data_IF_189100547921
#
_entry.id   IF_189100547921
#
_cell.length_a   1.000
_cell.length_b   1.000
_cell.length_c   1.000
_cell.angle_alpha   90.00
_cell.angle_beta   90.00
_cell.angle_gamma   90.00
#
_symmetry.space_group_name_H-M   'P 1'
#
loop_
_entity.id
_entity.type
_entity.pdbx_description
1 polymer ?
#
# COMPACT_ATOMS: atom_id res chain seq x y z
N UNK A 1 15.23 10.26 -6.97
CA UNK A 1 14.95 9.12 -7.78
C UNK A 1 15.94 8.86 -9.24
N UNK A 2 16.84 10.02 -9.33
CA UNK A 2 18.09 10.49 -10.47
C UNK A 2 19.37 9.07 -9.57
N UNK A 3 19.32 8.64 -8.55
CA UNK A 3 19.91 7.81 -8.50
C UNK A 3 19.73 6.45 -7.89
N UNK A 4 18.40 6.48 -7.83
CA UNK A 4 17.77 4.85 -8.10
C UNK A 4 17.56 4.08 -9.57
N UNK A 5 17.76 4.98 -10.36
CA UNK A 5 17.65 4.60 -11.81
C UNK A 5 19.11 4.40 -12.64
N UNK A 6 20.25 5.51 -11.84
CA UNK A 6 21.65 5.01 -12.50
C UNK A 6 21.97 4.00 -12.29
N UNK A 7 21.92 3.52 -11.81
CA UNK A 7 22.40 1.81 -11.20
C UNK A 7 21.69 0.66 -12.23
N UNK A 8 20.94 0.88 -12.54
CA UNK A 8 20.31 0.03 -13.79
C UNK A 8 21.22 -0.03 -15.07
N UNK A 9 22.50 0.01 -15.41
CA UNK A 9 22.73 -0.38 -16.86
C UNK A 9 22.72 -1.19 -17.28
N UNK A 10 21.59 -1.35 -18.01
CA UNK A 10 20.87 -2.00 -19.44
C UNK A 10 22.01 -1.90 -20.77
N UNK A 11 23.20 -2.67 -20.92
CA UNK A 11 23.95 -2.24 -21.92
C UNK A 11 24.61 -1.16 -22.01
N UNK A 12 25.19 -0.42 -20.97
CA UNK A 12 25.61 0.57 -21.26
C UNK A 12 25.58 1.81 -21.71
N UNK A 13 23.92 1.89 -21.75
CA UNK A 13 23.52 3.54 -21.59
C UNK A 13 22.54 3.52 -20.11
N UNK A 14 22.47 4.72 -19.72
CA UNK A 14 21.41 4.69 -18.57
C UNK A 14 20.06 5.23 -18.94
N UNK A 15 19.49 4.17 -18.45
CA UNK A 15 17.93 4.09 -19.06
C UNK A 15 17.36 5.72 -19.16
N UNK A 16 17.45 6.65 -18.11
CA UNK A 16 17.32 7.98 -17.86
C UNK A 16 17.67 9.09 -18.99
N UNK A 17 18.33 8.40 -19.95
CA UNK A 17 19.02 9.44 -21.06
C UNK A 17 18.02 8.69 -22.28
N UNK A 18 17.14 7.55 -22.37
CA UNK A 18 16.52 7.19 -23.39
C UNK A 18 15.12 8.32 -23.66
N UNK A 19 15.41 8.51 -25.49
CA UNK A 19 14.52 9.72 -25.06
C UNK A 19 12.73 9.01 -25.24
N UNK A 20 12.28 8.14 -25.42
CA UNK A 20 11.55 7.59 -25.26
C UNK A 20 10.89 7.19 -23.77
N UNK A 21 11.87 7.68 -22.91
CA UNK A 21 11.55 7.33 -21.18
C UNK A 21 11.41 8.61 -20.82
N UNK A 22 11.84 10.03 -21.26
CA UNK A 22 12.27 11.19 -21.18
C UNK A 22 10.82 11.75 -21.52
N UNK A 23 10.42 11.48 -22.95
CA UNK A 23 9.29 11.87 -23.53
C UNK A 23 7.92 10.96 -22.77
N UNK A 24 7.76 9.58 -21.82
CA UNK A 24 6.95 9.32 -21.72
C UNK A 24 6.74 9.83 -20.24
N UNK A 25 8.09 10.02 -19.68
CA UNK A 25 8.06 10.72 -18.02
C UNK A 25 7.62 12.36 -17.90
N UNK A 26 7.86 13.10 -19.09
CA UNK A 26 7.56 14.28 -19.26
C UNK A 26 5.78 14.12 -19.62
N UNK A 27 5.16 13.28 -20.21
CA UNK A 27 3.96 13.02 -19.82
C UNK A 27 3.24 13.13 -19.05
N UNK A 28 4.07 12.18 -18.02
CA UNK A 28 3.85 12.03 -16.67
C UNK A 28 3.96 13.20 -15.88
N UNK A 29 2.81 14.64 -16.08
CA UNK A 29 2.61 15.59 -15.23
C UNK A 29 3.34 15.94 -13.69
N UNK A 30 3.47 14.58 -13.38
CA UNK A 30 3.31 14.29 -12.27
C UNK A 30 4.87 13.83 -11.69
N UNK A 31 5.95 13.11 -13.10
CA UNK A 31 7.11 13.05 -12.38
C UNK A 31 8.17 14.39 -12.28
N UNK A 32 7.53 15.52 -12.62
CA UNK A 32 8.43 16.44 -12.98
C UNK A 32 9.47 16.70 -11.46
N UNK A 33 8.89 16.86 -10.50
CA UNK A 33 9.43 17.42 -9.39
C UNK A 33 9.14 16.35 -7.92
N UNK A 34 10.66 16.33 -7.75
CA UNK A 34 10.52 15.28 -5.97
C UNK A 34 9.79 15.32 -5.25
N UNK A 35 9.87 17.11 -5.05
CA UNK A 35 8.75 17.77 -4.04
C UNK A 35 7.11 16.95 -4.23
N UNK A 36 6.71 17.28 -4.92
CA UNK A 36 5.26 17.19 -5.42
C UNK A 36 4.99 15.60 -5.33
N UNK A 37 5.74 14.97 -5.53
CA UNK A 37 5.27 13.20 -5.49
C UNK A 37 5.54 12.85 -3.73
N UNK A 38 6.67 13.70 -3.46
CA UNK A 38 6.97 13.66 -1.69
C UNK A 38 4.97 14.30 -1.31
N UNK A 39 5.10 15.31 -1.66
CA UNK A 39 3.77 15.63 -0.91
C UNK A 39 2.19 15.07 -1.64
N UNK A 40 1.97 14.20 -3.03
CA UNK A 40 1.24 13.63 -2.51
C UNK A 40 1.00 12.12 -2.05
N UNK A 41 2.22 11.37 -1.80
CA UNK A 41 2.49 10.73 -1.23
C UNK A 41 2.31 10.82 0.33
N UNK A 42 2.76 11.86 0.82
CA UNK A 42 2.46 11.72 2.18
C UNK A 42 1.07 12.47 2.58
N UNK A 43 0.06 13.12 1.41
CA UNK A 43 -1.43 13.10 1.68
C UNK A 43 -1.56 11.79 2.00
N UNK A 44 -1.80 11.13 0.71
CA UNK A 44 -2.26 9.88 0.65
C UNK A 44 -2.12 9.11 1.73
N UNK A 45 -0.83 8.86 2.08
CA UNK A 45 -0.33 7.90 3.53
C UNK A 45 -1.14 9.08 4.34
N UNK A 46 -1.01 9.79 5.04
CA UNK A 46 -1.66 10.56 5.61
C UNK A 46 -3.25 10.66 5.80
N UNK A 47 -3.80 10.41 4.69
CA UNK A 47 -5.17 10.56 4.61
C UNK A 47 -5.60 8.71 4.41
N UNK A 48 -4.93 7.97 4.54
CA UNK A 48 -5.25 6.33 4.90
C UNK A 48 -5.30 6.00 6.47
N UNK A 49 -4.21 6.78 7.20
CA UNK A 49 -4.07 6.82 8.13
C UNK A 49 -5.17 7.36 8.66
N UNK A 50 -5.69 8.58 8.60
CA UNK A 50 -6.95 9.29 9.18
C UNK A 50 -7.85 8.17 9.22
N UNK A 51 -8.18 7.95 7.53
CA UNK A 51 -9.48 7.06 7.27
C UNK A 51 -9.40 5.96 8.25
N UNK A 52 -8.36 4.78 8.44
CA UNK A 52 -8.23 4.14 9.25
C UNK A 52 -8.58 4.07 11.09
N UNK A 53 -8.39 5.30 11.63
CA UNK A 53 -8.64 5.90 12.94
C UNK A 53 -10.31 6.12 13.00
N UNK A 54 -10.70 6.99 11.51
CA UNK A 54 -12.14 7.35 11.33
C UNK A 54 -12.84 6.04 11.62
N UNK A 55 -12.83 4.87 10.92
CA UNK A 55 -13.04 3.75 11.26
C UNK A 55 -13.28 3.04 12.33
N UNK A 56 -11.88 2.87 12.70
CA UNK A 56 -11.81 2.52 14.04
C UNK A 56 -12.80 2.71 15.06
N UNK A 57 -12.62 4.55 15.15
CA UNK A 57 -13.50 5.39 16.45
C UNK A 57 -14.92 5.23 15.54
N UNK A 58 -15.42 5.09 14.66
CA UNK A 58 -17.02 4.86 14.13
C UNK A 58 -17.09 3.15 15.06
N UNK A 59 -16.51 1.70 15.01
CA UNK A 59 -16.58 0.76 15.56
C UNK A 59 -16.85 1.25 16.89
N UNK A 60 -15.73 1.44 17.28
CA UNK A 60 -15.41 1.44 18.89
C UNK A 60 -16.70 2.73 19.53
N UNK A 61 -16.96 3.34 18.92
CA UNK A 61 -18.81 4.38 19.22
C UNK A 61 -19.65 3.22 19.18
N UNK A 62 -19.97 2.52 17.90
CA UNK A 62 -20.75 1.39 17.85
C UNK A 62 -20.70 0.41 18.63
N UNK A 63 -19.79 -0.15 19.39
CA UNK A 63 -19.91 -0.87 20.33
C UNK A 63 -19.81 -0.49 21.49
N UNK A 64 -19.88 1.20 22.02
CA UNK A 64 -20.25 1.38 23.44
C UNK A 64 -21.42 2.05 23.25
N UNK A 65 -21.97 2.59 22.16
CA UNK A 65 -23.65 2.33 22.06
C UNK A 65 -24.60 1.17 22.09
N UNK A 66 -24.08 0.16 21.59
CA UNK A 66 -24.73 -1.47 21.62
C UNK A 66 -24.47 -1.80 23.23
N UNK A 67 -23.82 -1.92 23.70
CA UNK A 67 -23.51 -2.16 25.25
C UNK A 67 -24.51 -1.18 26.17
N UNK A 68 -24.95 -0.19 25.55
CA UNK A 68 -26.47 0.82 26.30
C UNK A 68 -27.76 0.01 26.02
N UNK A 69 -28.12 -0.32 24.50
CA UNK A 69 -28.60 -0.84 24.13
C UNK A 69 -29.45 -1.83 24.56
N UNK A 70 -30.65 -2.03 24.60
CA UNK A 70 -31.80 -3.31 24.57
C UNK A 70 -30.79 -4.56 24.77
N UNK A 71 -31.06 -5.45 25.39
CA UNK A 71 -30.62 -6.82 25.31
C UNK A 71 -30.32 -7.39 24.11
N UNK A 72 -31.98 -7.55 23.77
CA UNK A 72 -31.71 -8.09 21.83
C UNK A 72 -31.33 -7.56 21.15
N UNK A 73 -30.57 -6.04 21.33
CA UNK A 73 -30.06 -5.64 20.07
C UNK A 73 -28.42 -5.56 20.79
N UNK A 74 -28.13 -6.11 21.98
CA UNK A 74 -26.79 -6.65 21.85
C UNK A 74 -25.66 -7.33 21.28
N UNK A 75 -25.35 -6.94 19.97
CA UNK A 75 -24.27 -7.27 19.56
C UNK A 75 -23.06 -7.77 19.78
N UNK A 76 -23.14 -9.03 20.84
CA UNK A 76 -22.08 -9.92 21.17
C UNK A 76 -20.71 -9.86 20.25
N UNK A 77 -20.15 -8.27 19.68
CA UNK A 77 -19.44 -8.95 18.85
C UNK A 77 -17.77 -9.23 19.80
N UNK A 78 -17.76 -10.20 19.83
CA UNK A 78 -16.29 -11.16 20.56
C UNK A 78 -15.46 -10.15 20.39
N UNK A 79 -14.28 -9.98 21.32
CA UNK A 79 -12.94 -9.60 20.49
C UNK A 79 -12.39 -10.40 19.45
N UNK A 80 -12.45 -11.99 19.40
CA UNK A 80 -12.02 -12.79 18.10
C UNK A 80 -12.55 -12.30 17.19
N UNK A 81 -13.87 -11.88 17.03
CA UNK A 81 -14.83 -11.28 15.63
C UNK A 81 -14.33 -10.32 15.40
N UNK A 82 -14.00 -9.53 15.50
CA UNK A 82 -13.08 -7.98 15.62
C UNK A 82 -11.57 -8.31 14.73
N UNK A 83 -11.17 -9.07 15.52
CA UNK A 83 -9.53 -9.52 14.62
C UNK A 83 -9.84 -10.62 13.71
N UNK A 84 -11.04 -11.12 13.70
CA UNK A 84 -11.17 -11.62 12.18
C UNK A 84 -11.91 -10.85 10.73
N UNK A 85 -12.56 -9.61 11.55
CA UNK A 85 -13.09 -9.03 10.64
C UNK A 85 -11.85 -8.08 9.91
N UNK A 86 -11.32 -7.61 10.84
CA UNK A 86 -9.90 -6.97 10.81
C UNK A 86 -9.13 -7.18 9.65
N UNK A 87 -8.71 -8.84 9.96
CA UNK A 87 -7.95 -10.00 9.25
C UNK A 87 -8.84 -10.07 7.50
N UNK A 88 -9.58 -9.89 7.82
CA UNK A 88 -10.62 -10.61 6.09
C UNK A 88 -10.63 -8.86 5.29
N UNK A 89 -10.70 -7.53 6.12
CA UNK A 89 -10.89 -6.34 5.36
C UNK A 89 -9.33 -6.38 5.19
N UNK A 90 -8.73 -6.53 5.78
CA UNK A 90 -6.55 -6.13 5.14
C UNK A 90 -6.75 -7.13 4.63
N UNK A 91 -6.96 -8.42 4.38
CA UNK A 91 -7.14 -9.49 2.78
C UNK A 91 -7.61 -8.88 1.80
N UNK A 92 -8.71 -8.63 1.91
CA UNK A 92 -9.54 -7.89 0.97
C UNK A 92 -9.60 -6.80 0.47
N UNK A 93 -8.72 -6.06 1.31
CA UNK A 93 -8.28 -4.80 0.89
C UNK A 93 -6.80 -4.42 0.06
N UNK A 94 -6.25 -5.68 0.66
CA UNK A 94 -4.78 -6.27 -0.50
C UNK A 94 -4.92 -6.71 -1.78
N UNK A 95 -6.19 -7.76 -1.95
CA UNK A 95 -6.25 -8.09 -3.07
C UNK A 95 -7.64 -7.17 -4.31
N UNK A 96 -7.86 -5.98 -3.63
CA UNK A 96 -8.23 -4.53 -4.48
C UNK A 96 -7.15 -4.20 -5.05
N UNK A 97 -6.37 -3.35 -3.86
CA UNK A 97 -5.35 -2.82 -4.65
C UNK A 97 -4.65 -3.48 -5.72
N UNK A 98 -4.25 -5.10 -5.70
CA UNK A 98 -3.34 -6.32 -6.42
C UNK A 98 -4.28 -5.91 -7.65
N UNK A 99 -5.56 -6.19 -7.89
CA UNK A 99 -6.66 -5.76 -8.91
C UNK A 99 -6.40 -4.17 -9.50
N UNK A 100 -6.44 -3.40 -8.96
CA UNK A 100 -6.39 -2.31 -9.22
C UNK A 100 -5.07 -2.03 -10.07
N UNK A 101 -3.75 -2.16 -9.17
CA UNK A 101 -3.01 -2.37 -10.01
C UNK A 101 -2.71 -3.26 -11.52
N UNK A 102 -2.72 -4.21 -11.27
CA UNK A 102 -2.73 -5.13 -12.56
C UNK A 102 -3.83 -4.54 -13.78
N UNK A 103 -5.05 -3.95 -13.43
CA UNK A 103 -6.01 -3.26 -14.25
C UNK A 103 -5.24 -2.29 -14.88
N UNK A 104 -4.56 -1.38 -14.32
CA UNK A 104 -4.29 -0.13 -14.52
C UNK A 104 -2.51 -0.23 -15.64
N UNK A 105 -2.17 -1.30 -15.35
CA UNK A 105 -1.19 -2.24 -15.94
C UNK A 105 -1.29 -2.37 -17.69
N UNK A 106 -2.64 -3.22 -17.03
CA UNK A 106 -3.62 -3.91 -18.89
C UNK A 106 -3.95 -2.33 -19.45
N UNK A 107 -4.18 -1.77 -18.73
CA UNK A 107 -5.06 -0.42 -19.56
C UNK A 107 -3.73 0.24 -20.03
N UNK A 108 -2.92 0.55 -19.76
CA UNK A 108 -1.77 1.50 -20.05
C UNK A 108 -1.49 0.70 -21.25
N UNK A 109 -1.11 -0.46 -21.47
CA UNK A 109 -0.67 -1.54 -22.40
C UNK A 109 -1.66 -1.52 -23.68
N UNK A 110 -2.73 -1.73 -23.23
CA UNK A 110 -4.20 -1.85 -24.19
C UNK A 110 -4.00 -0.39 -25.23
N UNK A 111 -4.21 0.88 -24.09
CA UNK A 111 -4.54 2.29 -24.83
C UNK A 111 -3.62 2.74 -26.01
N UNK A 112 -2.08 1.96 -25.35
CA UNK A 112 -0.60 1.95 -26.40
C UNK A 112 -0.85 1.19 -27.85
N UNK A 113 -1.61 0.11 -27.56
CA UNK A 113 -1.35 -0.92 -28.72
C UNK A 113 -3.08 -0.12 -29.57
N UNK A 114 -3.98 -0.27 -28.93
CA UNK A 114 -5.28 0.59 -29.92
C UNK A 114 -4.68 2.01 -30.21
N UNK A 115 -4.29 2.83 -29.77
CA UNK A 115 -3.29 4.42 -30.30
C UNK A 115 -2.42 3.79 -31.87
N UNK A 116 -2.08 2.46 -31.81
CA UNK A 116 -1.16 2.05 -32.96
C UNK A 116 0.27 3.09 -32.47
N UNK A 117 0.26 3.63 -31.17
CA UNK A 117 1.59 3.96 -31.05
C UNK A 117 2.37 2.62 -31.05
N UNK A 118 2.77 1.41 -30.82
CA UNK A 118 3.48 0.20 -30.89
C UNK A 118 4.04 0.42 -32.35
N UNK A 119 3.48 0.81 -33.72
CA UNK A 119 3.73 0.83 -34.66
C UNK A 119 4.85 1.80 -35.00
N UNK A 120 4.44 2.87 -34.43
CA UNK A 120 5.41 4.23 -34.70
C UNK A 120 6.71 3.85 -34.36
N UNK A 121 6.69 3.68 -32.70
CA UNK A 121 7.85 3.18 -32.57
C UNK A 121 8.47 2.17 -33.00
N UNK A 122 8.46 1.16 -33.25
CA UNK A 122 9.03 0.06 -34.05
C UNK A 122 9.55 0.95 -35.20
N UNK A 123 9.15 1.83 -35.81
CA UNK A 123 9.50 2.98 -37.33
C UNK A 123 11.27 3.29 -36.75
N UNK A 124 11.05 3.77 -35.65
CA UNK A 124 12.36 4.63 -34.98
C UNK A 124 13.68 3.56 -35.04
N UNK A 125 14.62 4.22 -35.13
CA UNK A 125 16.27 3.67 -35.10
C UNK A 125 16.65 3.14 -33.74
N UNK A 126 15.72 2.86 -32.94
CA UNK A 126 16.22 2.53 -31.49
C UNK A 126 15.80 1.16 -31.27
N UNK A 127 17.16 0.94 -31.20
CA UNK A 127 17.06 -0.64 -30.42
C UNK A 127 15.44 -1.57 -29.44
N UNK A 128 14.82 -2.44 -30.07
CA UNK A 128 13.94 -3.08 -28.99
C UNK A 128 13.97 -3.38 -28.06
N UNK A 129 15.24 -4.20 -27.16
CA UNK A 129 15.15 -3.96 -26.07
C UNK A 129 15.47 -2.66 -24.89
N UNK A 130 15.80 -1.80 -25.88
CA UNK A 130 15.93 -0.30 -25.27
C UNK A 130 14.82 0.24 -24.88
N UNK A 131 13.58 -0.20 -25.68
CA UNK A 131 12.46 0.10 -25.58
C UNK A 131 11.32 -0.41 -24.93
N UNK A 132 11.50 -1.81 -24.78
CA UNK A 132 10.77 -2.52 -23.66
C UNK A 132 11.42 -2.37 -22.08
N UNK A 133 12.68 -2.09 -22.28
CA UNK A 133 13.07 -1.63 -20.76
C UNK A 133 12.87 -0.27 -20.68
N UNK A 134 12.79 0.78 -21.55
CA UNK A 134 12.56 2.23 -20.94
C UNK A 134 10.53 1.56 -20.52
N UNK A 135 9.91 1.16 -21.31
CA UNK A 135 8.19 1.19 -21.24
C UNK A 135 8.62 0.04 -19.67
N UNK A 136 9.30 -0.89 -19.18
CA UNK A 136 8.95 -1.41 -18.01
C UNK A 136 9.36 -0.59 -16.87
N UNK A 137 10.46 0.55 -17.10
CA UNK A 137 10.92 1.60 -16.02
C UNK A 137 9.76 2.88 -15.75
N UNK A 138 8.91 2.50 -16.96
CA UNK A 138 7.38 3.76 -17.10
C UNK A 138 6.59 2.91 -15.93
N UNK A 139 6.65 1.73 -16.04
CA UNK A 139 5.10 1.01 -15.49
C UNK A 139 5.55 0.46 -14.19
N UNK A 140 6.59 0.36 -14.22
CA UNK A 140 7.60 0.10 -12.56
C UNK A 140 7.18 1.36 -11.91
N UNK A 141 7.48 2.53 -11.93
CA UNK A 141 7.00 3.94 -11.55
C UNK A 141 5.52 4.40 -11.25
N UNK A 142 5.13 3.48 -11.94
CA UNK A 142 3.35 3.80 -11.78
C UNK A 142 2.85 2.76 -11.15
N UNK A 143 3.32 1.88 -10.46
CA UNK A 143 3.12 0.80 -9.87
C UNK A 143 3.83 0.88 -8.27
N UNK A 144 5.03 1.34 -8.21
CA UNK A 144 5.59 2.37 -6.96
C UNK A 144 4.62 3.16 -6.30
N UNK A 145 4.13 4.12 -7.16
CA UNK A 145 2.91 4.82 -6.20
C UNK A 145 1.90 3.85 -5.56
N UNK A 146 0.97 2.86 -6.05
CA UNK A 146 0.17 1.96 -5.51
C UNK A 146 1.16 1.09 -4.37
N UNK A 147 2.50 0.77 -4.58
CA UNK A 147 3.05 0.03 -3.31
C UNK A 147 3.14 1.02 -2.08
N UNK A 148 3.40 2.27 -2.28
CA UNK A 148 3.06 2.90 -1.53
C UNK A 148 2.14 3.46 -0.48
N UNK A 149 1.16 3.05 -1.57
CA UNK A 149 -0.35 3.38 -0.83
C UNK A 149 -0.94 2.04 0.34
N UNK A 150 0.05 0.79 -0.44
CA UNK A 150 -0.21 -0.68 0.23
C UNK A 150 0.56 -0.51 1.72
N UNK A 151 1.53 0.35 1.60
CA UNK A 151 2.59 -0.06 2.85
C UNK A 151 2.37 0.82 3.64
N UNK A 152 1.42 2.22 3.06
CA UNK A 152 1.06 3.25 4.47
C UNK A 152 -0.33 2.32 5.08
N UNK A 153 -1.32 1.89 4.28
CA UNK A 153 -2.54 1.32 4.97
C UNK A 153 -1.84 0.16 5.42
N UNK A 154 -0.83 -0.73 5.22
CA UNK A 154 -0.23 -2.12 6.30
C UNK A 154 -0.18 -1.31 8.09
N UNK A 155 1.22 -0.13 7.39
CA UNK A 155 1.83 0.40 8.57
C UNK A 155 0.51 1.33 9.63
N UNK A 156 -0.60 1.32 9.01
CA UNK A 156 -1.74 1.73 9.78
C UNK A 156 -2.21 1.30 10.34
N UNK A 157 -2.71 -0.20 9.73
CA UNK A 157 -3.05 -0.92 10.45
C UNK A 157 -2.45 -1.85 11.77
N UNK A 158 -0.85 -2.10 11.30
CA UNK A 158 0.08 -2.93 12.19
C UNK A 158 0.23 -1.77 13.37
N UNK A 159 0.03 -0.53 13.22
CA UNK A 159 -0.06 0.72 14.54
C UNK A 159 -1.25 0.92 15.14
N UNK A 160 -2.25 0.29 14.73
CA UNK A 160 -3.90 0.28 15.01
C UNK A 160 -3.30 -1.44 16.22
N UNK A 161 -3.24 -2.43 16.01
CA UNK A 161 -2.90 -3.15 16.12
C UNK A 161 -2.37 -3.79 17.37
N UNK A 162 -0.66 -2.59 17.34
CA UNK A 162 -0.07 -2.37 18.59
C UNK A 162 -0.49 -1.88 19.42
N UNK A 163 -1.63 -0.71 19.42
CA UNK A 163 -2.22 -0.20 20.26
C UNK A 163 -3.12 -0.98 21.34
N UNK A 164 -3.82 -1.99 20.72
CA UNK A 164 -4.63 -2.25 20.65
C UNK A 164 -4.01 -3.46 21.92
N UNK A 165 -3.31 -4.29 21.36
CA UNK A 165 -1.71 -5.23 22.06
C UNK A 165 -1.32 -4.06 23.59
N UNK A 166 -1.22 -3.01 23.65
CA UNK A 166 -0.40 -2.26 24.69
C UNK A 166 -1.77 -2.16 25.92
N UNK A 167 -3.45 -2.07 25.11
CA UNK A 167 -4.42 -1.67 25.57
C UNK A 167 -4.69 -3.14 26.57
N UNK A 168 -4.27 -3.93 26.13
CA UNK A 168 -5.05 -5.57 26.51
C UNK A 168 -3.73 -5.94 27.45
N UNK A 169 -2.72 -6.09 27.16
CA UNK A 169 -0.82 -5.46 28.25
C UNK A 169 -1.17 -5.31 29.40
N UNK A 170 -1.87 -3.81 29.43
CA UNK A 170 -1.97 -2.89 30.30
C UNK A 170 -3.20 -3.49 31.45
N UNK A 171 -4.51 -4.25 30.42
CA UNK A 171 -5.35 -4.48 31.89
C UNK A 171 -5.08 -5.96 31.45
N UNK A 172 -4.44 -6.64 31.40
CA UNK A 172 -3.85 -8.40 31.79
C UNK A 172 -2.47 -7.71 33.17
N UNK A 173 -1.88 -6.44 33.35
CA UNK A 173 -1.11 -6.03 34.56
C UNK A 173 -1.91 -6.34 35.56
N UNK A 174 -3.60 -5.93 35.57
CA UNK A 174 -4.26 -5.89 36.80
C UNK A 174 -4.73 -7.36 37.67
N UNK A 175 -4.56 -8.22 36.37
CA UNK A 175 -5.85 -9.26 36.68
C UNK A 175 -4.63 -11.11 36.58
N UNK A 176 -3.70 -11.23 36.10
CA UNK A 176 -2.57 -12.19 36.15
C UNK A 176 -1.83 -12.54 35.19
N UNK A 177 -0.43 -13.43 35.56
CA UNK A 177 0.52 -14.38 34.55
C UNK A 177 -0.24 -14.61 33.78
N UNK A 178 -0.86 -15.50 33.49
CA UNK A 178 -1.09 -16.09 32.31
C UNK A 178 -1.61 -15.32 31.15
N UNK A 179 -1.66 -14.14 32.04
CA UNK A 179 -2.39 -13.25 30.60
C UNK A 179 -1.19 -12.48 29.82
N UNK A 180 0.21 -12.76 30.25
CA UNK A 180 1.22 -12.07 29.63
C UNK A 180 1.74 -12.94 28.42
N UNK A 181 1.79 -13.82 28.46
CA UNK A 181 1.75 -15.34 27.90
C UNK A 181 0.99 -14.86 26.37
N UNK A 182 -0.39 -14.70 26.17
CA UNK A 182 -1.24 -14.55 25.19
C UNK A 182 -0.93 -12.93 24.35
N UNK A 183 -0.74 -11.66 25.25
CA UNK A 183 -0.22 -11.11 24.81
C UNK A 183 1.38 -10.89 24.39
N UNK A 184 1.91 -11.23 24.91
CA UNK A 184 3.62 -11.76 24.03
C UNK A 184 3.41 -12.35 23.11
N UNK A 185 2.44 -13.45 23.14
CA UNK A 185 2.53 -14.60 21.13
C UNK A 185 1.78 -13.09 20.33
N UNK A 186 0.64 -12.56 20.18
CA UNK A 186 0.34 -11.40 19.70
C UNK A 186 0.88 -10.33 19.15
N UNK A 187 2.12 -9.83 19.96
CA UNK A 187 3.28 -9.20 20.07
C UNK A 187 4.23 -9.32 18.68
N UNK A 188 4.11 -10.47 19.65
CA UNK A 188 5.65 -11.71 18.20
C UNK A 188 5.18 -11.38 17.06
N UNK A 189 3.63 -11.91 16.54
CA UNK A 189 3.08 -11.51 15.19
C UNK A 189 2.96 -10.51 14.74
N UNK A 190 2.66 -8.92 15.54
CA UNK A 190 2.50 -8.12 14.80
C UNK A 190 4.13 -7.47 14.37
N UNK A 191 5.21 -8.13 15.41
CA UNK A 191 6.44 -7.52 15.19
C UNK A 191 6.83 -8.18 13.64
N UNK A 192 6.51 -9.57 13.90
CA UNK A 192 6.86 -10.55 12.45
C UNK A 192 6.03 -10.22 11.49
N UNK A 193 4.81 -9.56 11.19
CA UNK A 193 4.65 -8.52 10.54
C UNK A 193 4.71 -7.53 10.24
N UNK A 194 5.48 -6.90 10.90
CA UNK A 194 6.05 -5.63 10.75
C UNK A 194 7.35 -5.76 9.99
N UNK A 195 7.92 -6.88 9.89
CA UNK A 195 9.31 -7.39 9.94
C UNK A 195 9.79 -7.52 8.23
N UNK A 196 8.32 -8.49 8.28
CA UNK A 196 8.02 -8.56 7.00
C UNK A 196 7.31 -7.87 5.84
N UNK A 197 7.46 -6.44 6.19
CA UNK A 197 6.70 -5.49 5.67
C UNK A 197 7.96 -4.48 5.31
N UNK A 198 8.85 -5.05 5.96
CA UNK A 198 10.30 -4.08 5.89
C UNK A 198 11.39 -4.35 5.45
N UNK A 199 11.49 -5.93 5.07
CA UNK A 199 11.98 -6.83 4.07
C UNK A 199 11.01 -7.28 2.67
#
# INVERSE_FOLDING_TARGET
>A
MANVFSTVNLLGQTIATHPVFVAEARRSHWAVTRKSFRQTAMRIFLLSIIAAFVIWGLVSLLAIVSQRADPWLRVNLDEQDVYALMLIASFLGGLWLDYHSLSASINAVSGDITGGRWDLLRLTALNDSGLIAAKHAVSQLRVWRRLLAIVAIRLALALIGLIILLRDVARMSESDLLGSAVGAIAGGLVVTFLLTILY
#
